data_IF_867766021105
#
_entry.id   IF_867766021105
#
_cell.length_a   1.000
_cell.length_b   1.000
_cell.length_c   1.000
_cell.angle_alpha   90.00
_cell.angle_beta   90.00
_cell.angle_gamma   90.00
#
_symmetry.space_group_name_H-M   'P 1'
#
loop_
_entity.id
_entity.type
_entity.pdbx_description
1 polymer ?
#
# COMPACT_ATOMS: atom_id res chain seq x y z
N UNK A 1 19.10 -0.44 -10.00
CA UNK A 1 18.64 -1.05 -9.33
C UNK A 1 18.37 -2.48 -10.01
N UNK A 2 19.07 -3.43 -8.91
CA UNK A 2 19.13 -4.59 -9.29
C UNK A 2 18.07 -5.67 -9.56
N UNK A 3 17.58 -6.28 -10.77
CA UNK A 3 16.47 -7.24 -10.45
C UNK A 3 16.80 -8.83 -9.74
N UNK A 4 15.58 -9.31 -9.36
CA UNK A 4 16.19 -10.36 -8.12
C UNK A 4 15.68 -11.60 -9.85
N UNK A 5 16.45 -11.88 -10.71
CA UNK A 5 16.77 -12.85 -11.35
C UNK A 5 17.31 -14.23 -10.77
N UNK A 6 16.68 -15.44 -11.61
CA UNK A 6 17.12 -16.68 -10.99
C UNK A 6 18.47 -17.07 -10.82
N UNK A 7 20.00 -16.24 -11.88
CA UNK A 7 20.92 -16.34 -11.57
C UNK A 7 21.51 -16.06 -10.37
N UNK A 8 20.76 -14.62 -9.74
CA UNK A 8 20.88 -14.04 -8.65
C UNK A 8 20.83 -15.02 -7.17
N UNK A 9 19.55 -15.50 -7.40
CA UNK A 9 18.80 -16.33 -6.25
C UNK A 9 20.03 -18.00 -6.51
N UNK A 10 21.04 -18.30 -7.71
CA UNK A 10 22.01 -19.49 -7.73
C UNK A 10 22.78 -18.99 -6.98
N UNK A 11 23.37 -17.79 -7.38
CA UNK A 11 24.72 -17.09 -6.75
C UNK A 11 24.51 -17.07 -5.05
N UNK A 12 23.40 -16.49 -4.85
CA UNK A 12 23.16 -15.97 -3.46
C UNK A 12 23.93 -16.83 -2.52
N UNK A 13 23.95 -16.50 -1.42
CA UNK A 13 24.68 -17.24 -0.35
C UNK A 13 23.80 -18.21 0.42
N UNK A 14 23.91 -19.48 0.57
CA UNK A 14 22.99 -20.03 1.07
C UNK A 14 23.51 -21.37 2.22
N UNK A 15 23.05 -21.80 3.46
CA UNK A 15 23.73 -22.05 4.42
C UNK A 15 22.64 -22.73 5.46
N UNK A 16 23.01 -23.00 6.83
CA UNK A 16 21.80 -23.69 7.34
C UNK A 16 22.54 -22.22 8.19
N UNK A 17 21.47 -21.78 9.19
CA UNK A 17 21.35 -20.71 10.59
C UNK A 17 21.23 -21.22 11.70
N UNK A 18 21.43 -19.98 12.22
CA UNK A 18 21.60 -20.62 13.94
C UNK A 18 20.50 -21.36 14.39
N UNK A 19 19.02 -21.10 13.73
CA UNK A 19 18.10 -22.02 14.63
C UNK A 19 18.01 -23.22 13.78
N UNK A 20 18.49 -23.70 12.59
CA UNK A 20 19.14 -25.47 11.74
C UNK A 20 17.79 -24.70 10.80
N UNK A 21 17.42 -23.88 10.20
CA UNK A 21 16.53 -23.48 8.90
C UNK A 21 17.52 -23.69 7.92
N UNK A 22 17.13 -23.98 6.62
CA UNK A 22 17.40 -23.67 5.12
C UNK A 22 17.76 -22.62 4.98
N UNK A 23 18.41 -21.71 4.69
CA UNK A 23 18.10 -19.82 4.69
C UNK A 23 19.36 -19.74 3.78
N UNK A 24 18.54 -19.28 2.78
CA UNK A 24 18.74 -18.17 1.69
C UNK A 24 18.97 -16.78 1.47
N UNK A 25 20.02 -16.11 1.39
CA UNK A 25 20.58 -14.72 1.78
C UNK A 25 20.65 -14.15 0.43
N UNK A 26 19.07 -13.12 0.51
CA UNK A 26 19.03 -11.89 -0.54
C UNK A 26 19.62 -11.01 0.15
N UNK A 27 20.19 -10.27 1.58
CA UNK A 27 20.54 -9.05 1.71
C UNK A 27 21.36 -7.99 0.97
N UNK A 28 20.97 -6.95 0.72
CA UNK A 28 21.57 -5.74 0.53
C UNK A 28 21.81 -5.79 -0.67
N UNK A 29 21.11 -6.53 -1.95
CA UNK A 29 21.33 -6.22 -3.33
C UNK A 29 20.23 -5.33 -4.31
N UNK A 30 19.65 -4.32 -2.95
CA UNK A 30 18.85 -3.37 -3.66
C UNK A 30 17.58 -3.42 -4.70
N UNK A 31 16.99 -4.96 -3.95
CA UNK A 31 15.74 -5.43 -5.09
C UNK A 31 14.73 -4.47 -4.74
N UNK A 32 14.29 -4.02 -5.49
CA UNK A 32 12.80 -3.19 -5.60
C UNK A 32 11.61 -4.42 -5.69
N UNK A 33 11.66 -5.36 -6.09
CA UNK A 33 10.62 -6.33 -6.24
C UNK A 33 10.67 -7.55 -6.36
N UNK A 34 9.62 -8.09 -5.68
CA UNK A 34 10.06 -9.98 -5.73
C UNK A 34 9.58 -10.26 -6.91
N UNK A 35 10.30 -11.34 -6.98
CA UNK A 35 9.93 -12.23 -9.12
C UNK A 35 10.65 -12.89 -9.09
N UNK A 36 10.70 -14.33 -10.09
CA UNK A 36 11.20 -15.56 -10.07
C UNK A 36 11.92 -15.93 -9.11
N UNK A 37 11.16 -16.21 -7.74
CA UNK A 37 11.52 -17.19 -7.06
C UNK A 37 10.96 -18.57 -6.97
N UNK A 38 10.47 -19.01 -8.23
CA UNK A 38 10.69 -20.46 -8.71
C UNK A 38 11.86 -20.69 -8.85
N UNK A 39 12.89 -20.22 -8.81
CA UNK A 39 14.28 -20.59 -9.05
C UNK A 39 15.15 -20.87 -8.00
N UNK A 40 14.09 -20.81 -6.66
CA UNK A 40 14.30 -21.38 -5.26
C UNK A 40 13.99 -23.19 -4.78
N UNK A 41 13.12 -23.12 -5.70
CA UNK A 41 12.53 -24.71 -6.38
C UNK A 41 12.10 -25.28 -4.48
N UNK A 42 11.31 -24.70 -3.89
CA UNK A 42 10.80 -24.26 -2.73
C UNK A 42 11.91 -24.94 -1.77
N UNK A 43 13.02 -25.36 -1.74
CA UNK A 43 14.27 -25.93 -0.95
C UNK A 43 14.51 -25.12 0.58
N UNK A 44 13.84 -23.89 0.69
CA UNK A 44 14.32 -23.15 1.63
C UNK A 44 13.17 -22.98 3.15
N UNK A 45 13.93 -23.20 4.21
CA UNK A 45 12.92 -23.10 5.49
C UNK A 45 12.31 -21.65 6.06
N UNK A 46 14.35 -20.91 5.41
CA UNK A 46 13.81 -19.13 5.50
C UNK A 46 14.80 -18.34 4.09
N UNK A 47 13.88 -17.04 4.14
CA UNK A 47 14.60 -16.26 3.15
C UNK A 47 14.72 -14.88 3.77
N UNK A 48 15.72 -14.23 3.66
CA UNK A 48 16.51 -13.29 4.38
C UNK A 48 16.72 -12.46 2.94
N UNK A 49 15.40 -11.04 2.96
CA UNK A 49 15.62 -9.96 1.99
C UNK A 49 15.97 -8.75 2.96
N UNK A 50 16.35 -8.42 4.10
CA UNK A 50 16.65 -7.47 4.14
C UNK A 50 17.42 -6.52 3.59
N UNK A 51 17.49 -5.64 4.21
CA UNK A 51 18.40 -4.25 3.55
C UNK A 51 18.04 -4.01 1.95
N UNK A 52 17.06 -4.22 1.17
CA UNK A 52 16.30 -3.76 -0.10
C UNK A 52 15.49 -2.81 -0.56
N UNK A 53 15.04 -2.57 -1.31
CA UNK A 53 13.77 -1.54 -1.47
C UNK A 53 12.38 -2.11 -2.21
N UNK A 54 12.57 -3.53 -1.60
CA UNK A 54 11.09 -3.84 -2.02
C UNK A 54 10.10 -2.82 -1.73
N UNK A 55 8.91 -2.68 -2.22
CA UNK A 55 7.62 -1.74 -2.20
C UNK A 55 6.58 -2.73 -1.88
N UNK A 56 6.48 -3.80 -2.41
CA UNK A 56 4.93 -4.96 -2.31
C UNK A 56 5.54 -6.23 -1.61
N UNK A 57 4.91 -6.59 -0.54
CA UNK A 57 5.08 -8.01 -0.07
C UNK A 57 4.20 -8.97 -1.18
N UNK A 58 4.68 -9.65 -2.42
CA UNK A 58 3.64 -10.42 -3.28
C UNK A 58 4.82 -11.21 -4.20
N UNK A 59 4.40 -11.53 -5.29
CA UNK A 59 5.19 -12.26 -6.32
C UNK A 59 6.15 -13.64 -5.67
N UNK A 60 5.55 -14.18 -4.96
CA UNK A 60 5.69 -15.51 -4.50
C UNK A 60 4.95 -16.35 -5.60
N UNK A 61 5.43 -17.33 -5.47
CA UNK A 61 5.17 -19.07 -6.41
C UNK A 61 4.76 -19.59 -5.13
N UNK A 62 4.28 -20.60 -5.29
CA UNK A 62 3.71 -22.02 -3.89
C UNK A 62 4.96 -22.30 -3.41
N UNK A 63 5.22 -22.09 -2.01
CA UNK A 63 6.54 -22.22 -1.48
C UNK A 63 5.87 -23.04 -0.15
N UNK A 64 5.53 -24.72 0.04
CA UNK A 64 5.34 -24.84 1.13
C UNK A 64 6.08 -25.32 2.00
N UNK A 65 7.22 -25.45 1.94
CA UNK A 65 8.61 -25.02 2.89
C UNK A 65 9.01 -24.18 3.72
N UNK A 66 8.72 -22.72 3.18
CA UNK A 66 9.20 -21.59 3.70
C UNK A 66 8.24 -21.05 4.91
N UNK A 67 9.05 -20.56 5.73
CA UNK A 67 8.51 -20.62 7.20
C UNK A 67 8.38 -19.64 8.02
N UNK A 68 9.32 -18.79 7.21
CA UNK A 68 10.42 -17.56 8.26
C UNK A 68 10.72 -16.54 6.90
N UNK A 69 10.06 -15.31 6.60
CA UNK A 69 10.25 -14.28 5.84
C UNK A 69 11.05 -13.19 6.78
N UNK A 70 12.03 -12.93 6.65
CA UNK A 70 13.00 -11.58 7.27
C UNK A 70 13.01 -10.61 6.20
N UNK A 71 12.43 -9.36 6.17
CA UNK A 71 12.48 -8.18 5.26
C UNK A 71 12.68 -6.85 6.11
N UNK A 72 13.45 -7.18 6.97
CA UNK A 72 13.57 -5.33 7.34
C UNK A 72 14.07 -4.87 6.32
N UNK A 73 14.72 -3.21 7.01
CA UNK A 73 14.71 -2.24 6.17
C UNK A 73 14.29 -2.42 4.32
N UNK A 74 13.07 -2.30 4.67
CA UNK A 74 12.61 -2.51 3.34
C UNK A 74 11.50 -1.28 3.07
N UNK A 75 10.99 -1.11 2.30
CA UNK A 75 9.75 -0.21 1.58
C UNK A 75 8.57 -0.55 1.45
N UNK A 76 8.59 -1.56 1.80
CA UNK A 76 7.00 -2.26 2.14
C UNK A 76 5.90 -1.52 2.50
N UNK A 77 4.22 -0.65 1.34
CA UNK A 77 3.56 -0.21 2.00
C UNK A 77 2.34 -1.12 1.77
N UNK A 78 2.44 -2.30 0.80
CA UNK A 78 1.22 -3.11 0.98
C UNK A 78 1.92 -4.90 0.83
N UNK A 79 0.87 -5.18 1.27
CA UNK A 79 0.76 -6.94 1.40
C UNK A 79 -0.06 -6.97 -0.28
N UNK A 80 0.49 -8.75 -0.70
CA UNK A 80 -0.26 -9.00 -1.68
C UNK A 80 -1.62 -9.63 -1.17
N UNK A 81 -2.86 -10.06 -1.85
CA UNK A 81 -4.26 -10.70 -1.83
C UNK A 81 -3.33 -12.16 -2.07
N UNK A 82 -4.21 -12.89 -0.97
CA UNK A 82 -3.61 -14.24 -1.62
C UNK A 82 -2.59 -14.70 -1.02
N UNK A 83 -1.67 -14.02 -0.35
CA UNK A 83 -0.27 -14.69 0.16
C UNK A 83 -0.22 -15.79 0.99
N UNK A 84 -1.17 -16.37 1.71
CA UNK A 84 -1.35 -17.61 2.03
C UNK A 84 -1.33 -18.70 1.14
N UNK A 85 -2.17 -18.19 -0.21
CA UNK A 85 -2.20 -19.66 -1.38
C UNK A 85 -0.92 -19.71 -1.95
N UNK A 86 -0.05 -18.78 -1.58
CA UNK A 86 1.43 -18.64 -1.77
C UNK A 86 2.81 -19.46 -0.86
N UNK A 87 2.24 -19.49 0.45
CA UNK A 87 2.94 -19.50 1.39
C UNK A 87 2.30 -19.94 2.69
N UNK A 88 1.83 -21.08 2.67
CA UNK A 88 0.57 -21.73 2.99
C UNK A 88 1.06 -22.53 4.56
N UNK A 89 2.52 -22.57 5.24
CA UNK A 89 2.91 -22.74 6.21
C UNK A 89 4.01 -21.55 6.71
N UNK A 90 3.72 -20.20 6.57
CA UNK A 90 4.56 -19.28 6.53
C UNK A 90 4.23 -19.05 8.41
N UNK A 91 4.99 -19.14 9.29
CA UNK A 91 5.29 -18.95 10.53
C UNK A 91 5.40 -17.75 11.14
N UNK A 92 6.53 -17.40 10.18
CA UNK A 92 6.89 -15.40 10.93
C UNK A 92 7.36 -14.72 10.05
N UNK A 93 6.80 -13.69 10.45
CA UNK A 93 6.93 -12.92 9.08
C UNK A 93 7.61 -11.59 10.06
N UNK A 94 8.93 -10.86 9.59
CA UNK A 94 9.61 -9.82 10.12
C UNK A 94 9.63 -8.85 9.13
N UNK A 95 8.55 -7.52 9.96
CA UNK A 95 8.41 -6.24 8.86
C UNK A 95 9.10 -5.05 9.48
N UNK A 96 10.24 -5.42 10.51
CA UNK A 96 10.80 -4.12 10.93
C UNK A 96 11.60 -2.72 9.88
N UNK A 97 10.96 -1.92 10.65
CA UNK A 97 11.23 -0.94 9.61
C UNK A 97 11.13 -0.78 8.02
N UNK A 98 9.62 -0.59 8.23
CA UNK A 98 9.31 -0.58 6.59
C UNK A 98 8.51 0.83 6.64
N UNK A 99 7.65 0.47 5.73
CA UNK A 99 6.37 1.58 5.29
C UNK A 99 5.14 1.81 5.62
N UNK A 100 4.59 0.95 5.92
CA UNK A 100 2.86 0.17 6.94
C UNK A 100 2.43 0.76 7.24
N UNK A 101 1.60 2.18 6.52
CA UNK A 101 1.12 3.17 7.23
C UNK A 101 -0.28 3.04 7.71
N UNK A 102 -1.01 1.41 6.72
CA UNK A 102 -2.30 1.31 7.63
C UNK A 102 -2.49 -0.01 8.17
N UNK A 103 -3.33 -0.08 8.61
CA UNK A 103 -3.75 -1.61 9.33
C UNK A 103 -5.17 -1.65 8.20
N UNK A 104 -5.31 -0.78 6.84
CA UNK A 104 -6.15 -1.08 5.99
C UNK A 104 -5.77 -2.43 4.93
N UNK A 105 -6.12 -3.40 5.62
CA UNK A 105 -5.77 -4.59 5.14
C UNK A 105 -7.01 -5.54 5.12
N UNK A 106 -8.26 -4.78 4.15
CA UNK A 106 -9.10 -5.49 4.02
C UNK A 106 -8.56 -7.06 3.18
N UNK A 107 -7.37 -6.93 2.64
CA UNK A 107 -6.48 -7.73 2.86
C UNK A 107 -5.24 -8.36 4.01
N UNK A 108 -5.39 -8.18 5.29
CA UNK A 108 -5.14 -8.78 6.36
C UNK A 108 -5.79 -9.03 7.33
N UNK A 109 -7.15 -8.20 7.66
CA UNK A 109 -8.01 -8.11 8.33
C UNK A 109 -8.83 -9.67 8.15
N UNK A 110 -8.76 -9.83 6.65
CA UNK A 110 -8.96 -10.97 6.10
C UNK A 110 -7.72 -11.63 5.85
N UNK A 111 -7.06 -11.19 5.01
CA UNK A 111 -5.84 -11.69 4.80
C UNK A 111 -4.48 -12.40 5.68
N UNK A 112 -4.48 -12.07 7.21
CA UNK A 112 -3.57 -12.52 8.31
C UNK A 112 -4.43 -13.49 9.13
N UNK A 113 -6.00 -12.84 9.27
CA UNK A 113 -6.78 -14.16 8.93
C UNK A 113 -6.74 -15.31 8.02
N UNK A 114 -6.27 -14.96 7.21
CA UNK A 114 -5.96 -15.97 5.73
C UNK A 114 -4.64 -16.30 5.25
N UNK A 115 -3.82 -15.37 5.71
CA UNK A 115 -2.05 -15.87 5.77
C UNK A 115 -1.83 -16.62 7.02
N UNK A 116 -1.81 -18.03 6.28
CA UNK A 116 -1.85 -18.72 7.11
C UNK A 116 -2.69 -19.12 7.84
N UNK A 117 -2.61 -20.13 8.69
CA UNK A 117 -3.92 -20.68 10.12
C UNK A 117 -2.86 -20.76 11.15
N UNK A 118 -1.35 -20.97 10.62
CA UNK A 118 0.01 -21.07 11.35
C UNK A 118 0.89 -19.76 11.70
N UNK A 119 0.31 -18.70 10.96
CA UNK A 119 1.29 -17.57 11.52
C UNK A 119 1.24 -17.16 12.58
N UNK A 120 2.48 -17.14 13.69
CA UNK A 120 2.30 -17.36 14.75
C UNK A 120 3.11 -16.51 15.60
N UNK A 121 3.92 -15.73 14.57
CA UNK A 121 5.21 -14.39 14.79
C UNK A 121 5.02 -13.19 13.95
N UNK A 122 4.65 -12.26 14.24
CA UNK A 122 5.12 -11.14 13.63
C UNK A 122 5.29 -9.46 14.17
N UNK A 123 6.63 -8.97 13.55
CA UNK A 123 6.82 -8.19 13.91
C UNK A 123 6.94 -6.52 12.60
N UNK A 124 6.54 -5.51 13.25
CA UNK A 124 6.23 -4.37 12.59
C UNK A 124 6.42 -3.40 13.22
N UNK A 125 7.33 -3.56 14.03
CA UNK A 125 8.25 -2.25 14.45
C UNK A 125 8.68 -1.58 13.52
N UNK A 126 8.65 -0.16 13.57
CA UNK A 126 9.63 1.20 13.39
C UNK A 126 8.71 0.75 12.11
N UNK A 127 6.95 0.87 12.06
CA UNK A 127 6.25 1.44 10.43
C UNK A 127 5.45 2.36 11.14
N UNK A 128 4.91 3.23 10.30
CA UNK A 128 3.98 4.08 11.33
C UNK A 128 2.92 4.12 11.93
N UNK A 129 1.97 2.29 11.14
CA UNK A 129 1.36 1.95 11.95
C UNK A 129 1.23 2.03 13.25
N UNK A 130 2.43 1.48 13.58
CA UNK A 130 2.57 1.15 15.38
C UNK A 130 2.38 2.96 16.18
N UNK A 131 2.18 3.50 15.45
CA UNK A 131 1.97 5.16 16.10
C UNK A 131 0.23 5.27 16.00
N UNK A 132 -0.64 4.52 15.87
CA UNK A 132 -1.86 4.18 16.16
C UNK A 132 -2.43 4.09 17.27
N UNK A 133 -3.45 4.32 17.52
CA UNK A 133 -4.18 4.28 18.80
C UNK A 133 -4.45 2.64 18.72
N UNK A 134 -4.63 2.00 19.80
CA UNK A 134 -4.96 0.73 19.75
C UNK A 134 -4.59 -0.59 19.15
N UNK A 135 -2.77 0.02 17.85
CA UNK A 135 -2.45 -0.95 17.22
C UNK A 135 -2.44 -2.32 17.61
N UNK A 136 -1.65 -2.61 18.76
CA UNK A 136 -1.37 -3.73 19.14
C UNK A 136 -2.60 -5.00 19.47
N UNK A 137 -4.08 -4.14 20.07
CA UNK A 137 -4.97 -4.54 20.10
C UNK A 137 -5.48 -4.81 19.00
N UNK A 138 -5.72 -4.58 18.00
CA UNK A 138 -6.01 -4.36 16.52
C UNK A 138 -5.63 -5.85 15.87
N UNK A 139 -4.14 -5.62 16.33
CA UNK A 139 -3.38 -6.78 15.45
C UNK A 139 -4.20 -8.03 16.22
N UNK A 140 -3.95 -8.39 17.54
CA UNK A 140 -4.22 -9.36 18.10
C UNK A 140 -5.50 -10.04 17.79
N UNK A 141 -6.70 -8.82 17.19
CA UNK A 141 -7.93 -9.18 17.44
C UNK A 141 -8.29 -9.52 15.67
N UNK A 142 -7.33 -8.67 15.04
CA UNK A 142 -6.97 -9.19 13.50
C UNK A 142 -6.67 -10.82 13.15
N UNK A 143 -5.87 -11.08 13.86
CA UNK A 143 -4.86 -12.66 13.63
C UNK A 143 -5.28 -13.62 15.11
N UNK A 144 -6.06 -13.61 15.40
CA UNK A 144 -5.98 -14.27 16.81
C UNK A 144 -5.08 -15.66 16.88
N UNK A 145 -4.43 -16.05 16.31
CA UNK A 145 -3.37 -17.31 16.03
C UNK A 145 -1.91 -16.53 16.33
N UNK A 146 -1.67 -15.38 16.44
CA UNK A 146 -0.53 -14.86 16.76
C UNK A 146 0.05 -15.27 18.38
N UNK A 147 1.02 -15.72 18.54
CA UNK A 147 1.62 -15.78 19.58
C UNK A 147 2.81 -14.71 20.03
N UNK A 148 3.23 -14.26 19.30
CA UNK A 148 4.60 -13.18 19.31
C UNK A 148 4.16 -11.91 18.24
N UNK A 149 4.23 -10.98 18.99
CA UNK A 149 3.99 -9.34 18.00
C UNK A 149 4.91 -8.77 18.68
N UNK A 150 5.92 -7.66 17.72
CA UNK A 150 6.66 -7.13 17.95
C UNK A 150 7.89 -7.29 18.85
N UNK A 151 8.35 -8.46 18.54
CA UNK A 151 9.13 -9.64 19.80
C UNK A 151 8.55 -9.73 21.34
N UNK A 152 7.19 -9.48 21.68
CA UNK A 152 6.93 -9.52 22.92
C UNK A 152 5.60 -10.66 22.20
N UNK A 153 5.65 -11.83 23.67
CA UNK A 153 4.53 -12.51 23.63
C UNK A 153 3.02 -12.02 23.75
N UNK A 154 1.95 -12.51 23.37
CA UNK A 154 0.66 -11.91 23.98
C UNK A 154 -0.01 -12.91 24.65
N UNK A 155 -0.24 -11.52 25.82
CA UNK A 155 -0.91 -12.26 26.71
C UNK A 155 -2.34 -12.59 26.74
N UNK A 156 -3.29 -13.65 27.10
CA UNK A 156 -4.38 -13.80 27.25
C UNK A 156 -5.22 -12.53 28.05
N UNK A 157 -4.93 -11.67 29.12
CA UNK A 157 -5.39 -10.53 28.94
C UNK A 157 -5.79 -9.27 27.77
N UNK A 158 -4.63 -9.33 26.91
CA UNK A 158 -4.35 -8.70 26.09
C UNK A 158 -5.66 -9.18 24.93
N UNK A 159 -5.76 -10.33 24.53
CA UNK A 159 -6.52 -11.16 23.84
C UNK A 159 -7.88 -10.68 24.36
N UNK A 160 -8.63 -11.16 25.81
CA UNK A 160 -9.78 -10.61 25.96
C UNK A 160 -10.44 -9.19 26.24
N UNK A 161 -8.85 -8.19 26.35
CA UNK A 161 -9.51 -6.93 25.85
C UNK A 161 -9.82 -6.21 24.27
N UNK A 162 -8.51 -7.37 23.85
CA UNK A 162 -8.97 -7.02 22.27
C UNK A 162 -10.35 -7.25 22.00
N UNK A 163 -10.47 -8.41 22.27
CA UNK A 163 -12.06 -9.02 22.17
C UNK A 163 -13.20 -8.42 22.52
N UNK A 164 -13.40 -7.73 23.33
CA UNK A 164 -14.36 -6.98 24.36
C UNK A 164 -13.97 -5.24 23.71
N UNK A 165 -12.95 -4.79 22.63
CA UNK A 165 -13.21 -3.28 22.27
C UNK A 165 -13.71 -3.85 20.92
N UNK A 166 -13.60 -4.96 20.47
CA UNK A 166 -13.79 -5.05 18.56
C UNK A 166 -15.10 -5.75 18.81
N UNK A 167 -15.84 -5.77 19.88
CA UNK A 167 -16.93 -7.27 19.85
C UNK A 167 -18.21 -6.07 19.73
N UNK A 168 -19.06 -6.37 18.80
CA UNK A 168 -20.61 -5.84 18.40
C UNK A 168 -20.20 -4.89 17.46
N UNK A 169 -21.00 -4.28 17.25
CA UNK A 169 -21.20 -3.32 16.10
C UNK A 169 -20.72 -1.95 16.30
N UNK A 170 -20.65 -1.74 17.51
CA UNK A 170 -19.38 -0.08 17.82
C UNK A 170 -17.88 -0.92 17.58
N UNK A 171 -17.58 -2.25 17.77
CA UNK A 171 -16.46 -2.46 17.57
C UNK A 171 -16.12 -2.92 16.27
N UNK A 172 -16.91 -3.32 15.57
CA UNK A 172 -16.52 -3.36 13.81
C UNK A 172 -16.41 -1.61 13.50
N UNK A 173 -17.19 -0.96 13.56
CA UNK A 173 -16.90 0.53 13.26
C UNK A 173 -15.93 0.81 13.47
N UNK A 174 -15.64 0.99 14.60
CA UNK A 174 -13.76 1.22 15.35
C UNK A 174 -12.80 0.49 14.32
N UNK A 175 -13.01 -0.45 14.20
CA UNK A 175 -12.23 -1.80 13.30
C UNK A 175 -11.81 -0.97 11.46
N UNK A 176 -13.01 -0.64 11.46
CA UNK A 176 -13.44 0.58 9.89
C UNK A 176 -12.84 1.61 10.17
N UNK A 177 -12.87 2.67 10.76
CA UNK A 177 -12.56 3.77 11.08
C UNK A 177 -10.76 3.59 11.33
N UNK A 178 -10.51 2.56 12.04
CA UNK A 178 -8.82 1.94 12.66
C UNK A 178 -8.27 2.08 10.96
N UNK A 179 -8.77 1.27 10.32
CA UNK A 179 -8.82 0.67 8.60
C UNK A 179 -8.71 2.14 7.55
N UNK A 180 -9.55 3.04 7.62
CA UNK A 180 -9.60 4.01 6.89
C UNK A 180 -8.28 4.43 6.29
N UNK A 181 -7.89 4.77 4.98
CA UNK A 181 -7.18 5.30 4.51
C UNK A 181 -6.96 6.69 4.61
N UNK A 182 -6.22 7.19 5.51
CA UNK A 182 -5.76 8.48 5.79
C UNK A 182 -4.84 9.04 4.14
N UNK A 183 -5.25 9.92 3.73
CA UNK A 183 -5.01 10.72 3.00
C UNK A 183 -4.00 11.22 3.08
N UNK A 184 -3.12 10.90 3.32
CA UNK A 184 -1.49 11.33 3.16
C UNK A 184 -0.70 11.37 2.03
N UNK A 185 -0.14 12.97 1.73
CA UNK A 185 0.41 12.78 0.22
C UNK A 185 1.79 12.76 0.39
N UNK A 186 2.05 11.57 -0.39
CA UNK A 186 3.72 10.62 -0.60
C UNK A 186 4.54 11.17 -1.15
N UNK A 187 5.53 12.32 -1.17
CA UNK A 187 6.11 12.77 -1.98
C UNK A 187 7.36 11.36 -2.95
N UNK A 188 6.99 11.53 -4.44
CA UNK A 188 7.47 10.62 -5.03
C UNK A 188 6.85 9.27 -5.48
N UNK A 189 5.91 8.99 -5.21
CA UNK A 189 5.05 8.02 -5.76
C UNK A 189 3.86 9.07 -7.37
N UNK A 190 4.38 8.57 -8.32
CA UNK A 190 3.52 8.87 -9.50
C UNK A 190 2.39 8.12 -9.31
N UNK A 191 1.57 9.23 -8.93
CA UNK A 191 -0.32 8.88 -8.33
C UNK A 191 -0.52 8.46 -9.77
N UNK A 192 -1.11 6.85 -10.64
CA UNK A 192 -2.18 7.12 -11.38
C UNK A 192 -2.96 8.36 -11.26
N UNK A 193 -2.34 9.36 -12.77
CA UNK A 193 -3.26 10.19 -12.74
C UNK A 193 -4.31 9.99 -13.20
N UNK A 194 -5.40 10.81 -12.13
CA UNK A 194 -6.45 9.86 -12.80
C UNK A 194 -6.98 10.32 -14.50
N UNK A 195 -6.90 8.89 -15.19
CA UNK A 195 -7.21 8.96 -16.09
C UNK A 195 -8.29 9.89 -16.72
N UNK A 196 -7.98 10.93 -17.35
CA UNK A 196 -8.98 12.22 -17.37
C UNK A 196 -10.11 11.27 -18.15
N UNK A 197 -11.12 10.91 -17.65
CA UNK A 197 -12.25 10.25 -18.21
C UNK A 197 -13.13 11.28 -19.17
N UNK A 198 -13.23 11.09 -20.26
CA UNK A 198 -13.62 11.87 -21.32
C UNK A 198 -14.63 12.66 -20.76
N UNK A 199 -15.51 13.49 -21.60
CA UNK A 199 -16.37 14.34 -21.30
C UNK A 199 -17.84 13.28 -21.26
N UNK A 200 -18.77 13.79 -20.73
CA UNK A 200 -19.73 12.29 -20.67
C UNK A 200 -20.19 12.74 -21.45
N UNK A 201 -21.34 11.25 -21.57
CA UNK A 201 -22.19 10.77 -22.96
C UNK A 201 -22.84 12.53 -23.22
N UNK A 202 -23.46 12.73 -22.36
CA UNK A 202 -24.19 13.98 -21.98
C UNK A 202 -23.43 15.18 -22.34
N UNK A 203 -22.73 15.17 -22.39
CA UNK A 203 -21.74 16.24 -22.53
C UNK A 203 -21.09 16.24 -23.92
N UNK A 204 -20.88 15.35 -24.22
CA UNK A 204 -20.48 14.83 -25.90
C UNK A 204 -21.66 15.61 -26.54
N UNK A 205 -23.33 15.19 -26.37
CA UNK A 205 -24.54 15.45 -26.97
C UNK A 205 -24.41 16.75 -26.98
N UNK A 206 -24.38 17.49 -26.12
CA UNK A 206 -24.43 19.12 -25.64
C UNK A 206 -23.22 19.60 -26.48
N UNK A 207 -22.04 19.22 -26.95
CA UNK A 207 -21.37 19.87 -27.67
C UNK A 207 -21.86 19.33 -29.12
N UNK A 208 -21.95 18.33 -29.81
CA UNK A 208 -22.94 18.08 -30.74
C UNK A 208 -24.01 19.01 -31.10
N UNK A 209 -24.65 18.90 -30.45
CA UNK A 209 -26.35 19.82 -30.44
C UNK A 209 -25.96 21.47 -30.68
N UNK A 210 -24.53 22.10 -29.62
CA UNK A 210 -24.04 23.62 -30.18
C UNK A 210 -23.62 23.57 -31.26
N UNK A 211 -22.67 22.48 -32.08
CA UNK A 211 -21.99 22.82 -33.37
C UNK A 211 -22.78 22.55 -34.62
N UNK A 212 -23.97 22.03 -34.02
CA UNK A 212 -24.97 21.73 -35.44
C UNK A 212 -26.05 22.35 -35.38
N UNK A 213 -26.05 23.78 -34.21
CA UNK A 213 -26.70 24.76 -34.48
C UNK A 213 -26.47 25.93 -34.60
N UNK A 214 -24.85 26.23 -34.72
CA UNK A 214 -24.26 27.77 -35.08
C UNK A 214 -24.37 27.66 -36.33
N UNK A 215 -24.63 29.50 -36.56
CA UNK A 215 -25.44 29.78 -37.61
C UNK A 215 -24.13 30.89 -38.62
N UNK A 216 -23.12 30.61 -37.89
CA UNK A 216 -22.04 31.59 -38.55
C UNK A 216 -20.55 30.83 -38.01
N UNK A 217 -19.85 31.23 -39.19
CA UNK A 217 -18.20 30.81 -38.95
C UNK A 217 -17.96 31.22 -37.13
N UNK A 218 -18.13 32.30 -36.91
CA UNK A 218 -17.82 33.07 -35.54
C UNK A 218 -17.82 32.41 -34.65
N UNK A 219 -19.38 32.04 -34.83
CA UNK A 219 -19.91 31.30 -33.54
C UNK A 219 -19.17 29.48 -33.50
N UNK A 220 -18.86 29.46 -34.54
CA UNK A 220 -18.06 27.68 -34.35
C UNK A 220 -16.78 27.87 -33.96
N UNK A 221 -15.98 29.17 -34.47
CA UNK A 221 -14.24 29.46 -34.05
C UNK A 221 -14.98 29.74 -32.34
N UNK A 222 -15.58 30.43 -31.80
CA UNK A 222 -16.06 30.68 -30.29
C UNK A 222 -16.43 29.07 -29.35
N UNK A 223 -16.96 28.41 -29.91
CA UNK A 223 -17.26 26.81 -29.62
C UNK A 223 -15.93 26.37 -29.50
N UNK A 224 -15.12 26.45 -30.75
CA UNK A 224 -13.91 25.59 -30.36
C UNK A 224 -12.97 26.38 -29.47
N UNK A 225 -12.89 27.49 -29.23
CA UNK A 225 -11.76 28.29 -28.15
C UNK A 225 -12.49 27.72 -26.68
N UNK A 226 -14.23 27.81 -26.43
CA UNK A 226 -14.55 27.25 -25.38
C UNK A 226 -14.11 25.76 -24.91
N UNK A 227 -14.09 24.82 -26.13
CA UNK A 227 -13.70 23.49 -25.74
C UNK A 227 -12.09 23.35 -25.53
N UNK A 228 -11.31 23.89 -25.95
CA UNK A 228 -10.00 24.34 -25.94
C UNK A 228 -9.53 24.56 -24.46
N UNK A 229 -10.43 25.66 -23.74
CA UNK A 229 -10.65 26.26 -22.48
C UNK A 229 -11.11 25.16 -21.46
N UNK A 230 -11.86 24.04 -21.60
CA UNK A 230 -12.36 23.15 -21.32
C UNK A 230 -13.79 23.22 -20.43
N UNK A 231 -14.14 24.17 -21.49
CA UNK A 231 -15.90 24.90 -20.91
C UNK A 231 -16.91 23.97 -22.17
N UNK A 232 -17.92 23.17 -21.14
CA UNK A 232 -18.67 22.78 -21.77
C UNK A 232 -20.09 24.00 -22.30
N UNK A 233 -20.89 24.16 -23.40
CA UNK A 233 -21.85 24.62 -23.54
C UNK A 233 -22.94 23.87 -22.59
N UNK A 234 -24.06 25.07 -22.02
CA UNK A 234 -24.83 24.77 -21.22
C UNK A 234 -24.60 24.62 -19.54
N UNK A 235 -23.19 23.84 -19.42
CA UNK A 235 -22.88 23.91 -18.00
C UNK A 235 -22.59 25.03 -17.16
N UNK A 236 -24.04 25.50 -16.34
CA UNK A 236 -23.83 26.22 -15.39
C UNK A 236 -23.03 26.01 -14.35
N UNK A 237 -22.17 27.06 -14.57
CA UNK A 237 -20.99 26.96 -13.07
C UNK A 237 -21.64 27.41 -11.54
N UNK A 238 -22.48 26.03 -11.21
CA UNK A 238 -23.58 26.74 -10.28
C UNK A 238 -23.86 25.06 -9.50
N UNK A 239 -23.02 24.53 -8.71
CA UNK A 239 -22.71 24.13 -7.36
C UNK A 239 -21.71 23.17 -6.97
N UNK A 240 -21.04 23.57 -6.27
CA UNK A 240 -19.60 22.66 -5.53
C UNK A 240 -18.52 23.57 -5.65
N UNK A 241 -18.61 24.48 -4.60
CA UNK A 241 -17.27 25.59 -4.15
C UNK A 241 -15.98 24.52 -3.99
N UNK A 242 -15.11 25.15 -5.00
CA UNK A 242 -13.74 25.44 -4.51
C UNK A 242 -13.09 26.54 -4.32
N UNK A 243 -12.68 26.88 -3.09
CA UNK A 243 -11.62 27.83 -2.87
C UNK A 243 -10.60 27.82 -3.80
N UNK A 244 -10.28 28.98 -4.38
CA UNK A 244 -8.85 29.15 -4.96
C UNK A 244 -7.85 29.49 -3.49
N UNK A 245 -6.66 28.28 -3.70
CA UNK A 245 -5.74 28.82 -2.98
C UNK A 245 -5.10 30.28 -3.38
N UNK A 246 -5.41 31.16 -2.41
CA UNK A 246 -4.18 32.29 -2.73
C UNK A 246 -2.83 32.25 -2.73
N UNK A 247 -2.26 32.64 -4.16
CA UNK A 247 -0.97 32.82 -4.41
C UNK A 247 -0.34 33.58 -3.45
N UNK A 248 0.62 33.00 -2.58
CA UNK A 248 1.80 34.10 -1.59
C UNK A 248 2.85 34.23 -2.77
N UNK A 249 2.74 35.19 -3.22
CA UNK A 249 4.03 35.95 -4.17
C UNK A 249 4.66 36.53 -3.43
N UNK A 250 5.95 36.05 -3.07
CA UNK A 250 6.89 37.02 -2.78
C UNK A 250 6.85 37.90 -3.48
N UNK A 251 6.50 39.50 -2.41
CA UNK A 251 6.84 40.89 -3.34
C UNK A 251 8.23 41.24 -2.74
N UNK A 252 8.70 41.33 -2.67
CA UNK A 252 10.31 42.31 -1.95
C UNK A 252 10.40 43.31 -3.10
N UNK A 253 9.36 44.48 -2.72
CA UNK A 253 10.06 46.05 -3.06
C UNK A 253 11.39 46.49 -1.63
N UNK A 254 12.20 46.38 -1.93
CA UNK A 254 12.86 47.09 -1.27
C UNK A 254 13.14 48.53 -1.86
N UNK A 255 12.61 50.29 -0.81
CA UNK A 255 12.76 50.97 -1.45
C UNK A 255 14.44 52.12 -1.51
N UNK A 256 14.28 53.06 -1.78
CA UNK A 256 15.79 53.71 -2.06
C UNK A 256 16.19 54.21 -1.00
N UNK A 257 17.69 54.79 -0.86
CA UNK A 257 18.21 55.19 0.44
C UNK A 257 17.82 57.11 0.31
N UNK A 258 17.65 56.76 1.81
CA UNK A 258 18.20 58.56 1.97
C UNK A 258 19.34 58.15 3.05
#
# INVERSE_FOLDING_TARGET
MVKLSAELIEQAAQYTNPVRDRELDLRGYKIPVLENLGATLDQFDTIDFSDNEVRKLDGFPLLKRLKTLLMNNNRICRIGENLEQSLPDLRELVLTNNNIQELCLTPLGHHLQTCSSVLSACSLLKNPVTNKKHYRLYVINKIPQIRVLDFQKVKLKERQEAEKMFRGKRGVQLAKDMARRTKTFTPGVVQPEKRRTGPSQADVEAIKNAISNATSLAEVERLKGMLQAGQIPGRDLRQGGFQPAVAVLCASTNRPAQ
#
